data_IF_887527583428
#
_entry.id   IF_887527583428
#
_cell.length_a   1.000
_cell.length_b   1.000
_cell.length_c   1.000
_cell.angle_alpha   90.00
_cell.angle_beta   90.00
_cell.angle_gamma   90.00
#
_symmetry.space_group_name_H-M   'P 1'
#
loop_
_entity.id
_entity.type
_entity.pdbx_description
1 polymer ?
#
# COMPACT_ATOMS: atom_id res chain seq x y z
N UNK A 1 -2.47 -14.20 12.95
CA UNK A 1 -3.49 -13.75 11.67
C UNK A 1 -5.05 -13.49 11.34
N UNK A 2 -5.56 -14.58 11.74
CA UNK A 2 -6.93 -13.99 11.01
C UNK A 2 -7.42 -12.91 12.15
N UNK A 3 -7.55 -12.70 13.70
CA UNK A 3 -7.54 -11.33 14.40
C UNK A 3 -7.20 -10.23 13.22
N UNK A 4 -5.71 -10.05 12.73
CA UNK A 4 -5.40 -8.84 12.37
C UNK A 4 -6.19 -8.84 11.41
N UNK A 5 -6.20 -9.68 10.53
CA UNK A 5 -7.43 -9.69 8.97
C UNK A 5 -8.97 -9.23 9.00
N UNK A 6 -8.92 -9.54 10.86
CA UNK A 6 -10.15 -9.19 11.06
C UNK A 6 -10.62 -7.68 11.22
N UNK A 7 -9.57 -7.32 11.81
CA UNK A 7 -9.05 -5.53 12.30
C UNK A 7 -9.20 -5.07 10.81
N UNK A 8 -8.27 -4.92 10.17
CA UNK A 8 -8.61 -4.55 8.63
C UNK A 8 -10.25 -4.27 8.14
N UNK A 9 -10.43 -5.39 8.39
CA UNK A 9 -12.03 -5.18 7.60
C UNK A 9 -12.93 -3.73 9.13
N UNK A 10 -12.32 -4.03 9.94
CA UNK A 10 -12.92 -2.81 11.22
C UNK A 10 -12.50 -1.73 10.50
N UNK A 11 -11.77 -1.60 9.93
CA UNK A 11 -10.36 -0.37 9.86
C UNK A 11 -11.32 -0.18 8.86
N UNK A 12 -11.59 -0.70 7.42
CA UNK A 12 -12.00 -0.38 6.28
C UNK A 12 -13.55 0.08 6.22
N UNK A 13 -13.78 -0.45 6.94
CA UNK A 13 -15.47 -0.09 7.72
C UNK A 13 -15.59 1.50 7.65
N UNK A 14 -14.47 1.97 8.90
CA UNK A 14 -14.48 2.81 9.45
C UNK A 14 -14.11 4.15 8.88
N UNK A 15 -13.28 3.35 7.61
CA UNK A 15 -12.38 4.74 6.44
C UNK A 15 -13.85 4.84 5.35
N UNK A 16 -14.59 3.61 5.03
CA UNK A 16 -15.53 3.86 4.03
C UNK A 16 -16.63 4.33 4.52
N UNK A 17 -17.05 4.05 5.71
CA UNK A 17 -18.30 5.46 6.52
C UNK A 17 -17.33 6.70 6.49
N UNK A 18 -16.19 7.55 6.79
CA UNK A 18 -15.97 8.71 7.09
C UNK A 18 -15.98 9.27 5.26
N UNK A 19 -15.34 8.63 4.44
CA UNK A 19 -15.21 8.84 2.97
C UNK A 19 -16.37 9.27 1.92
N UNK A 20 -17.09 8.08 2.89
CA UNK A 20 -19.00 8.07 2.11
C UNK A 20 -19.86 9.17 2.68
N UNK A 21 -19.14 9.82 4.56
CA UNK A 21 -20.08 11.37 4.90
C UNK A 21 -18.93 12.10 4.01
N UNK A 22 -17.87 11.95 3.58
CA UNK A 22 -17.73 13.56 2.54
C UNK A 22 -18.14 13.41 1.12
N UNK A 23 -18.82 13.01 0.80
CA UNK A 23 -19.26 12.78 -0.64
C UNK A 23 -18.64 11.97 -1.18
N UNK A 24 -17.74 10.58 -1.07
CA UNK A 24 -16.48 10.23 -1.97
C UNK A 24 -16.91 8.76 -1.54
N UNK A 25 -17.81 8.15 -3.13
CA UNK A 25 -18.45 6.94 -3.23
C UNK A 25 -16.97 6.17 -3.56
N UNK A 26 -17.40 4.95 -2.15
CA UNK A 26 -16.40 3.95 -1.86
C UNK A 26 -17.19 2.51 -1.52
N UNK A 27 -16.05 1.87 -1.86
CA UNK A 27 -16.38 0.13 -1.58
C UNK A 27 -15.54 0.08 -0.95
N UNK A 28 -15.73 -1.35 -0.08
CA UNK A 28 -14.97 -1.92 0.77
C UNK A 28 -14.84 -3.56 0.48
N UNK A 29 -13.88 -4.17 -0.14
CA UNK A 29 -14.00 -5.40 -1.08
C UNK A 29 -12.78 -6.32 0.31
N UNK A 30 -13.42 -7.70 0.72
CA UNK A 30 -12.85 -8.43 1.25
C UNK A 30 -12.23 -9.74 0.97
N UNK A 31 -10.78 -9.98 1.37
CA UNK A 31 -10.19 -11.38 0.79
C UNK A 31 -10.83 -12.73 1.99
N UNK A 32 -11.73 -12.32 2.87
CA UNK A 32 -12.27 -13.38 3.68
C UNK A 32 -14.03 -13.24 3.42
N UNK A 33 -14.37 -14.01 3.36
CA UNK A 33 -16.30 -13.57 3.22
C UNK A 33 -16.71 -13.64 4.06
N UNK A 34 -17.83 -12.19 4.18
CA UNK A 34 -18.00 -11.64 5.63
C UNK A 34 -19.26 -10.69 4.56
N UNK A 35 -20.36 -11.52 3.90
CA UNK A 35 -21.36 -11.24 2.98
C UNK A 35 -22.22 -9.79 3.54
N UNK A 36 -21.96 -9.91 5.16
CA UNK A 36 -22.95 -9.17 5.45
C UNK A 36 -22.63 -7.85 6.34
N UNK A 37 -21.30 -7.58 5.69
CA UNK A 37 -20.27 -6.48 6.10
C UNK A 37 -19.78 -5.54 4.80
N UNK A 38 -19.04 -6.78 3.83
CA UNK A 38 -18.35 -6.00 2.72
C UNK A 38 -18.20 -7.18 1.75
N UNK A 39 -18.53 -6.56 0.27
CA UNK A 39 -18.48 -7.36 -0.71
C UNK A 39 -16.56 -8.19 -0.39
N UNK A 40 -17.04 -9.67 -1.01
CA UNK A 40 -15.78 -10.47 -0.95
C UNK A 40 -15.35 -9.91 -2.63
N UNK A 41 -14.00 -9.95 -2.25
CA UNK A 41 -13.24 -9.57 -4.09
C UNK A 41 -13.06 -10.40 -4.56
N UNK A 42 -13.65 -9.25 -5.83
CA UNK A 42 -13.29 -10.35 -6.95
C UNK A 42 -12.86 -9.02 -7.77
N UNK A 43 -11.52 -9.40 -8.92
CA UNK A 43 -11.01 -8.32 -9.65
C UNK A 43 -11.73 -7.95 -10.10
N UNK A 44 -12.82 -8.50 -11.14
CA UNK A 44 -13.55 -7.74 -12.24
C UNK A 44 -14.80 -6.52 -11.63
N UNK A 45 -14.97 -6.88 -9.93
CA UNK A 45 -15.75 -6.30 -9.75
C UNK A 45 -14.77 -4.79 -9.14
N UNK A 46 -13.92 -5.01 -8.95
CA UNK A 46 -12.72 -3.98 -8.03
C UNK A 46 -12.15 -3.14 -9.44
N UNK A 47 -11.83 -3.49 -10.47
CA UNK A 47 -12.15 -2.84 -11.99
C UNK A 47 -12.78 -2.06 -12.18
N UNK A 48 -14.21 -2.78 -12.11
CA UNK A 48 -15.37 -1.85 -12.71
C UNK A 48 -15.92 -1.02 -10.66
N UNK A 49 -15.46 -0.63 -9.82
CA UNK A 49 -15.52 0.23 -9.09
C UNK A 49 -14.48 1.22 -9.21
N UNK A 50 -13.42 1.28 -10.12
CA UNK A 50 -12.52 2.29 -10.00
C UNK A 50 -12.83 3.06 -11.60
N UNK A 51 -13.15 2.38 -12.28
CA UNK A 51 -13.94 2.66 -13.46
C UNK A 51 -15.09 3.79 -13.33
N UNK A 52 -15.72 3.25 -12.34
CA UNK A 52 -16.88 4.48 -11.91
C UNK A 52 -16.07 5.54 -10.98
N UNK A 53 -14.89 5.92 -11.01
CA UNK A 53 -14.61 6.65 -10.08
C UNK A 53 -14.60 6.54 -8.44
N UNK A 54 -14.67 5.12 -8.00
CA UNK A 54 -15.09 4.83 -6.44
C UNK A 54 -13.82 4.57 -6.05
N UNK A 55 -13.54 4.97 -4.86
CA UNK A 55 -12.68 4.48 -4.07
C UNK A 55 -12.84 2.69 -3.61
N UNK A 56 -11.46 2.10 -3.78
CA UNK A 56 -11.86 0.36 -3.36
C UNK A 56 -10.79 0.57 -2.27
N UNK A 57 -11.48 0.03 -0.77
CA UNK A 57 -10.76 -0.32 0.41
C UNK A 57 -10.57 -1.94 0.23
N UNK A 58 -9.67 -2.77 0.22
CA UNK A 58 -9.28 -4.03 0.50
C UNK A 58 -9.19 -4.49 2.04
N UNK A 59 -9.95 -5.54 2.58
CA UNK A 59 -10.05 -5.67 3.35
C UNK A 59 -9.33 -6.87 4.00
N UNK A 60 -8.93 -7.56 4.74
CA UNK A 60 -8.51 -9.08 5.53
C UNK A 60 -7.16 -9.88 4.41
N UNK A 61 -6.61 -8.58 4.00
CA UNK A 61 -4.83 -9.32 3.69
C UNK A 61 -5.42 -9.89 2.55
N UNK A 62 -4.55 -11.08 2.15
CA UNK A 62 -4.58 -12.04 1.40
C UNK A 62 -5.89 -13.10 1.41
N UNK A 63 -6.15 -12.87 2.85
CA UNK A 63 -7.28 -13.94 3.10
C UNK A 63 -6.39 -15.79 3.72
N UNK A 64 -4.89 -15.65 3.34
CA UNK A 64 -4.28 -16.64 3.70
C UNK A 64 -3.13 -16.26 5.20
N UNK A 65 -3.07 -17.17 5.96
CA UNK A 65 -2.19 -17.12 6.91
C UNK A 65 -0.80 -16.40 6.47
N UNK A 66 -0.04 -15.96 7.46
CA UNK A 66 1.77 -15.69 7.00
C UNK A 66 2.42 -15.08 5.91
N UNK A 67 0.95 -14.60 5.49
CA UNK A 67 1.36 -13.31 4.60
C UNK A 67 1.05 -12.19 4.98
N UNK A 68 1.77 -10.74 4.80
CA UNK A 68 1.94 -9.61 5.51
C UNK A 68 0.61 -8.94 4.30
N UNK A 69 0.54 -7.58 5.32
CA UNK A 69 -0.11 -6.57 4.77
C UNK A 69 0.25 -6.12 3.20
N UNK A 70 1.82 -5.81 3.28
CA UNK A 70 2.52 -5.59 1.86
C UNK A 70 2.53 -6.62 1.32
N UNK A 71 2.38 -7.83 1.11
CA UNK A 71 2.73 -8.81 -0.17
C UNK A 71 1.01 -8.39 -0.66
N UNK A 72 0.02 -8.43 0.69
CA UNK A 72 -1.47 -8.28 0.18
C UNK A 72 -1.91 -6.75 -0.86
N UNK A 73 -1.05 -5.64 -0.26
CA UNK A 73 -1.22 -4.44 -1.19
C UNK A 73 -0.38 -4.65 -2.52
N UNK A 74 1.01 -5.46 -2.82
CA UNK A 74 0.97 -5.77 -4.21
C UNK A 74 0.34 -6.78 -4.77
N UNK A 75 -0.06 -7.66 -3.95
CA UNK A 75 -0.98 -8.72 -5.17
C UNK A 75 -2.02 -7.70 -5.45
N UNK A 76 -2.85 -7.26 -4.77
CA UNK A 76 -4.32 -5.97 -5.46
C UNK A 76 -3.91 -5.06 -6.31
N UNK A 77 -2.38 -4.14 -6.24
CA UNK A 77 -2.13 -3.96 -7.06
C UNK A 77 -2.11 -4.02 -8.40
N UNK A 78 -1.41 -5.22 -8.42
CA UNK A 78 -0.81 -6.12 -9.49
C UNK A 78 -2.40 -6.50 -10.36
N UNK A 79 -3.22 -7.29 -9.30
CA UNK A 79 -4.45 -7.28 -9.57
C UNK A 79 -5.48 -6.40 -10.63
N UNK A 80 -5.45 -5.45 -9.69
CA UNK A 80 -6.23 -4.04 -10.76
C UNK A 80 -5.43 -2.96 -11.49
N UNK A 81 -4.23 -4.08 -11.95
CA UNK A 81 -3.33 -3.05 -12.84
C UNK A 81 -2.90 -1.43 -12.49
N UNK A 82 -2.62 -1.28 -10.79
CA UNK A 82 -2.28 -0.08 -10.32
C UNK A 82 -1.02 0.53 -11.08
N UNK A 83 -0.79 1.92 -11.46
CA UNK A 83 0.78 2.40 -11.81
C UNK A 83 1.92 2.41 -10.81
N UNK A 84 1.37 2.60 -9.66
CA UNK A 84 2.24 2.97 -8.24
C UNK A 84 1.35 2.49 -7.24
N UNK A 85 2.33 1.79 -6.26
CA UNK A 85 2.07 1.87 -4.71
C UNK A 85 2.45 2.80 -3.95
N UNK A 86 2.07 3.43 -3.10
CA UNK A 86 1.88 4.48 -2.23
C UNK A 86 2.47 3.71 -0.77
N UNK A 87 3.41 3.62 -0.66
CA UNK A 87 3.70 3.41 0.96
C UNK A 87 3.91 4.68 2.02
N UNK A 88 2.87 4.62 2.63
CA UNK A 88 2.64 5.38 3.83
C UNK A 88 3.55 5.07 5.47
N UNK A 89 3.92 5.42 5.94
CA UNK A 89 4.95 5.08 6.73
C UNK A 89 5.46 6.00 7.72
N UNK A 90 6.30 5.90 8.74
CA UNK A 90 6.43 6.66 9.96
C UNK A 90 7.78 7.68 9.56
N UNK A 91 8.44 7.08 8.53
CA UNK A 91 9.94 7.48 7.93
C UNK A 91 9.11 8.34 6.32
N UNK A 92 9.94 9.32 6.28
CA UNK A 92 9.61 9.90 5.44
C UNK A 92 10.73 9.18 3.90
N UNK A 93 11.00 8.17 4.04
CA UNK A 93 11.60 7.48 2.37
C UNK A 93 12.71 6.56 3.16
N UNK A 94 13.50 6.01 2.15
CA UNK A 94 14.65 5.55 2.51
C UNK A 94 15.92 5.79 2.53
N UNK A 95 16.76 5.30 3.46
CA UNK A 95 18.13 5.76 3.54
C UNK A 95 18.91 4.57 3.99
N UNK A 96 20.09 5.33 3.46
CA UNK A 96 21.21 4.51 3.51
C UNK A 96 21.99 3.64 4.78
N UNK A 97 21.32 3.80 5.64
CA UNK A 97 21.14 3.23 7.49
C UNK A 97 19.84 3.77 7.95
N UNK A 98 19.70 3.31 9.22
CA UNK A 98 18.61 3.37 9.72
C UNK A 98 18.47 4.95 10.59
N UNK A 99 17.81 6.01 10.02
CA UNK A 99 18.32 7.41 10.58
C UNK A 99 18.08 7.77 12.14
N UNK A 100 17.37 6.87 12.81
CA UNK A 100 17.17 6.82 14.25
C UNK A 100 18.54 6.51 14.88
N UNK A 101 19.03 5.70 14.59
CA UNK A 101 20.66 4.66 15.40
C UNK A 101 22.07 5.53 14.41
N UNK A 102 21.93 6.62 13.22
CA UNK A 102 23.23 7.15 12.49
C UNK A 102 22.28 8.25 11.61
N UNK A 103 23.22 9.85 12.56
CA UNK A 103 22.90 10.82 11.94
C UNK A 103 23.51 10.58 10.92
N UNK A 104 24.32 10.11 10.38
CA UNK A 104 25.18 10.05 8.63
C UNK A 104 23.98 9.61 7.84
N UNK A 105 23.16 8.85 8.55
CA UNK A 105 22.36 8.19 6.88
C UNK A 105 21.90 9.06 6.27
N UNK A 106 22.15 8.96 4.79
CA UNK A 106 21.44 9.49 4.05
C UNK A 106 20.35 9.07 3.43
N UNK A 107 18.91 10.08 3.05
CA UNK A 107 17.81 9.76 2.52
C UNK A 107 18.33 9.49 0.45
N UNK A 108 17.35 8.63 0.26
CA UNK A 108 17.41 8.48 -1.30
C UNK A 108 16.08 8.80 -1.92
N UNK A 109 16.60 10.00 -2.85
CA UNK A 109 15.28 10.41 -3.71
C UNK A 109 14.32 9.29 -4.82
N UNK A 110 15.65 8.61 -5.42
CA UNK A 110 15.39 7.45 -6.20
C UNK A 110 16.41 6.66 -5.79
N UNK A 111 15.92 4.90 -5.68
CA UNK A 111 17.15 3.68 -5.54
C UNK A 111 15.66 3.10 -6.52
N UNK A 112 17.03 1.83 -7.22
CA UNK A 112 16.29 0.78 -8.25
C UNK A 112 16.51 -0.18 -7.09
N UNK A 113 14.82 -1.41 -7.51
CA UNK A 113 14.99 -2.73 -6.94
C UNK A 113 16.41 -3.20 -6.50
N UNK A 114 17.09 -3.66 -7.34
CA UNK A 114 18.46 -4.14 -7.55
C UNK A 114 19.13 -3.30 -6.32
N UNK A 115 19.32 -2.34 -6.38
CA UNK A 115 20.60 -1.56 -4.90
C UNK A 115 19.68 -1.50 -3.75
N UNK A 116 18.00 -1.95 -3.94
CA UNK A 116 17.69 -1.95 -2.29
C UNK A 116 18.26 -3.24 -2.05
N UNK A 117 18.43 -4.66 -2.76
CA UNK A 117 18.67 -6.04 -2.55
C UNK A 117 20.03 -6.42 -2.27
N UNK A 118 20.66 -5.57 -2.83
CA UNK A 118 22.14 -5.21 -2.67
C UNK A 118 22.38 -4.56 -1.75
N UNK A 119 21.74 -3.69 -1.14
CA UNK A 119 22.22 -2.79 0.41
C UNK A 119 21.72 -3.42 1.14
N UNK A 120 20.58 -4.29 1.45
CA UNK A 120 19.94 -5.29 2.52
C UNK A 120 19.28 -4.37 2.83
N UNK A 121 18.45 -3.37 2.81
CA UNK A 121 17.58 -2.45 2.75
C UNK A 121 16.12 -2.77 2.83
N UNK A 122 15.55 -2.48 4.39
CA UNK A 122 14.14 -2.74 4.45
C UNK A 122 13.13 -1.68 4.06
N UNK A 123 12.98 -2.40 3.23
CA UNK A 123 11.13 -1.39 2.30
C UNK A 123 9.77 -1.99 2.38
N UNK A 124 9.99 -3.35 2.13
CA UNK A 124 8.67 -4.21 3.00
C UNK A 124 9.48 -5.79 2.91
N UNK A 125 8.63 -6.63 3.13
CA UNK A 125 8.73 -8.00 3.39
C UNK A 125 9.35 -8.24 2.02
N UNK A 126 10.18 -9.56 2.05
CA UNK A 126 10.77 -9.94 0.59
C UNK A 126 10.23 -10.34 -0.58
N UNK A 127 8.68 -10.71 -0.22
CA UNK A 127 8.29 -11.50 -0.75
C UNK A 127 6.97 -10.24 -1.25
N UNK A 128 6.87 -9.03 -0.41
CA UNK A 128 6.22 -8.34 -1.69
C UNK A 128 7.13 -7.63 -2.47
N UNK A 129 8.64 -7.41 -1.95
CA UNK A 129 9.06 -6.11 -2.55
C UNK A 129 9.53 -7.26 -4.04
N UNK A 130 10.18 -8.59 -4.12
CA UNK A 130 10.27 -9.23 -5.39
C UNK A 130 9.17 -8.92 -6.26
N UNK A 131 7.57 -9.63 -5.45
CA UNK A 131 7.01 -10.00 -6.34
C UNK A 131 6.55 -8.21 -7.10
N UNK A 132 7.06 -6.95 -6.93
CA UNK A 132 6.71 -5.50 -7.23
C UNK A 132 7.71 -5.45 -8.22
N UNK A 133 9.10 -6.12 -8.03
CA UNK A 133 9.88 -5.87 -9.12
C UNK A 133 9.78 -6.63 -10.19
N UNK A 134 9.28 -7.91 -10.03
CA UNK A 134 8.93 -8.40 -10.89
C UNK A 134 7.81 -8.66 -12.06
N UNK A 135 6.67 -7.15 -11.61
CA UNK A 135 5.92 -6.93 -12.33
C UNK A 135 5.97 -5.70 -12.56
N UNK A 136 7.47 -4.91 -12.26
CA UNK A 136 8.03 -3.52 -13.15
C UNK A 136 6.78 -2.37 -12.00
N UNK A 137 5.93 -2.73 -10.95
CA UNK A 137 5.27 -1.98 -10.22
C UNK A 137 6.10 -0.97 -9.18
N UNK A 138 6.35 0.27 -9.44
CA UNK A 138 6.81 1.19 -8.64
C UNK A 138 6.48 1.53 -6.98
N UNK A 139 6.97 1.69 -6.26
CA UNK A 139 7.01 1.68 -5.02
C UNK A 139 7.45 3.44 -4.67
N UNK A 140 6.64 4.00 -3.79
CA UNK A 140 6.85 5.44 -3.34
C UNK A 140 6.43 5.40 -1.58
N UNK A 141 7.72 5.45 -0.78
CA UNK A 141 7.98 5.26 0.63
C UNK A 141 7.71 6.57 0.85
N UNK A 142 6.88 7.34 1.96
CA UNK A 142 6.66 7.88 2.14
C UNK A 142 6.04 8.32 3.74
N UNK A 143 6.50 9.87 4.55
CA UNK A 143 5.64 9.74 5.64
C UNK A 143 4.28 10.40 5.78
N UNK A 144 3.41 9.17 6.08
CA UNK A 144 1.86 9.49 5.97
C UNK A 144 1.51 10.46 7.30
N UNK A 145 2.36 10.45 8.50
CA UNK A 145 1.99 11.44 9.71
C UNK A 145 1.37 12.54 9.69
N UNK A 146 2.63 13.24 8.55
CA UNK A 146 2.76 15.10 8.13
C UNK A 146 1.90 15.26 7.38
N UNK A 147 0.82 15.90 8.28
CA UNK A 147 -0.38 16.29 7.68
C UNK A 147 0.10 16.80 6.08
N UNK A 148 -0.86 16.66 4.97
CA UNK A 148 -0.73 17.22 3.14
C UNK A 148 0.21 16.04 2.68
N UNK A 149 0.99 15.27 2.82
CA UNK A 149 2.02 14.45 2.49
C UNK A 149 1.20 13.76 1.03
N UNK A 150 0.33 12.67 1.91
CA UNK A 150 -0.56 12.12 0.61
C UNK A 150 -1.06 13.30 -0.08
N UNK A 151 -1.99 14.30 -0.23
CA UNK A 151 -2.19 14.67 -0.89
C UNK A 151 -1.08 14.88 -1.81
N UNK A 152 0.00 15.54 -1.67
CA UNK A 152 1.27 16.07 -2.05
C UNK A 152 1.61 14.72 -3.16
N UNK A 153 2.04 13.41 -2.38
CA UNK A 153 2.76 12.33 -3.38
C UNK A 153 1.16 11.88 -4.31
N UNK A 154 0.02 11.84 -4.29
CA UNK A 154 -0.99 11.53 -5.15
C UNK A 154 -1.34 13.00 -5.89
N UNK A 155 -0.64 14.29 -5.76
CA UNK A 155 -1.01 15.15 -7.11
C UNK A 155 0.63 15.27 -7.54
N UNK A 156 1.67 14.36 -7.22
CA UNK A 156 2.55 13.95 -8.64
C UNK A 156 4.36 14.76 -8.10
N UNK A 157 4.20 15.36 -6.50
CA UNK A 157 5.31 16.28 -6.11
C UNK A 157 6.01 15.25 -5.73
N UNK A 158 7.21 15.26 -5.51
CA UNK A 158 8.36 14.36 -5.45
C UNK A 158 8.58 14.41 -3.90
N UNK A 159 8.12 13.59 -2.93
CA UNK A 159 8.00 13.28 -1.41
C UNK A 159 8.24 12.16 -1.45
N UNK A 160 9.44 12.00 -0.31
CA UNK A 160 9.71 10.48 0.10
C UNK A 160 10.76 9.64 -0.97
N UNK A 161 10.71 8.67 -1.34
CA UNK A 161 11.45 7.84 -2.01
C UNK A 161 11.12 6.81 -2.88
N UNK A 162 11.51 7.08 -3.92
CA UNK A 162 11.06 5.96 -5.38
C UNK A 162 11.53 4.90 -5.47
N UNK A 163 11.17 3.75 -5.77
CA UNK A 163 11.62 2.36 -6.09
C UNK A 163 11.10 2.10 -7.41
N UNK A 164 12.08 1.73 -8.15
CA UNK A 164 11.43 1.52 -10.02
C UNK A 164 12.74 0.89 -10.38
N UNK A 165 12.86 0.40 -11.35
CA UNK A 165 13.53 -0.28 -12.11
C UNK A 165 15.48 0.58 -12.28
#
# INVERSE_FOLDING_TARGET
DYMGMLATVINGLALQSALENADVPTRLQTAIIINEVAEPFIRRRAMRHLEKGRVVIFGGGTGNPYFTTDSAAVLRAIEIEADVILKGTRVDGIYTADPEKDSAAIKFDYISFDDVLKKGLKVMDTTAFTLSQENNLPIIVFDMNKKGNLLKVVSGENIGTTVNL
#
